data_IF_615768023961
#
_entry.id   IF_615768023961
#
_cell.length_a   1.000
_cell.length_b   1.000
_cell.length_c   1.000
_cell.angle_alpha   90.00
_cell.angle_beta   90.00
_cell.angle_gamma   90.00
#
_symmetry.space_group_name_H-M   'P 1'
#
loop_
_entity.id
_entity.type
_entity.pdbx_description
1 polymer ?
#
# COMPACT_ATOMS: atom_id res chain seq x y z
N UNK A 1 -4.75 -5.55 -15.34
CA UNK A 1 -3.36 -4.82 -14.66
C UNK A 1 -2.45 -5.47 -13.60
N UNK A 2 -2.32 -6.07 -12.84
CA UNK A 2 -1.53 -6.77 -12.11
C UNK A 2 -2.15 -8.49 -11.99
N UNK A 3 -0.96 -8.96 -12.38
CA UNK A 3 -0.87 -10.57 -12.58
C UNK A 3 0.04 -11.01 -11.16
N UNK A 4 -0.48 -11.89 -10.41
CA UNK A 4 0.32 -12.74 -9.73
C UNK A 4 0.56 -14.01 -10.22
N UNK A 5 1.60 -14.69 -11.05
CA UNK A 5 1.40 -15.78 -11.14
C UNK A 5 2.46 -17.20 -10.71
N UNK A 6 2.41 -17.88 -9.58
CA UNK A 6 2.67 -19.36 -9.31
C UNK A 6 3.88 -18.36 -8.34
N UNK A 7 3.36 -17.16 -7.63
CA UNK A 7 4.85 -16.75 -7.04
C UNK A 7 4.77 -17.13 -5.92
N UNK A 8 6.30 -17.79 -6.02
CA UNK A 8 6.89 -18.17 -4.33
C UNK A 8 8.11 -17.28 -3.92
N UNK A 9 8.52 -17.45 -2.71
CA UNK A 9 9.63 -16.97 -1.91
C UNK A 9 9.88 -17.32 -0.92
N UNK A 10 11.41 -17.97 -1.07
CA UNK A 10 12.50 -18.49 0.31
C UNK A 10 13.22 -17.86 0.31
N UNK A 11 13.68 -17.26 1.72
CA UNK A 11 14.45 -16.63 2.46
C UNK A 11 15.83 -17.49 2.51
N UNK A 12 17.14 -16.72 2.98
CA UNK A 12 18.21 -17.50 3.25
C UNK A 12 17.77 -18.07 4.27
N UNK A 13 18.33 -19.88 4.72
CA UNK A 13 17.68 -20.27 6.09
C UNK A 13 16.51 -21.15 5.49
N UNK A 14 15.55 -21.21 4.72
CA UNK A 14 15.03 -22.66 4.36
C UNK A 14 13.32 -22.04 4.47
N UNK A 15 13.63 -20.71 5.22
CA UNK A 15 11.76 -20.31 5.67
C UNK A 15 11.04 -20.05 4.31
N UNK A 16 10.36 -20.55 4.02
CA UNK A 16 9.21 -20.24 2.22
C UNK A 16 8.27 -19.30 3.12
N UNK A 17 8.46 -18.03 3.02
CA UNK A 17 7.44 -17.24 3.15
C UNK A 17 6.63 -16.68 2.29
N UNK A 18 6.37 -17.69 1.15
CA UNK A 18 5.26 -17.80 -0.09
C UNK A 18 5.18 -18.62 -0.88
N UNK A 19 4.38 -19.41 -1.07
CA UNK A 19 4.38 -20.34 -1.86
C UNK A 19 2.98 -20.40 -2.49
N UNK A 20 3.67 -20.56 -4.15
CA UNK A 20 2.66 -20.77 -4.94
C UNK A 20 1.45 -19.92 -5.15
N UNK A 21 1.44 -18.46 -5.25
CA UNK A 21 0.44 -17.54 -4.73
C UNK A 21 0.05 -17.47 -6.74
N UNK A 22 -0.90 -17.21 -6.83
CA UNK A 22 -1.55 -16.52 -7.88
C UNK A 22 -2.83 -15.87 -7.62
N UNK A 23 -3.03 -14.84 -8.46
CA UNK A 23 -4.14 -13.96 -8.35
C UNK A 23 -4.17 -12.59 -9.41
N UNK A 24 -5.26 -11.88 -9.84
CA UNK A 24 -4.94 -10.93 -10.57
C UNK A 24 -5.34 -10.03 -9.46
N UNK A 25 -5.49 -8.57 -10.19
CA UNK A 25 -5.98 -6.99 -10.11
C UNK A 25 -6.43 -6.49 -10.79
N UNK A 26 -7.45 -6.04 -11.11
CA UNK A 26 -8.00 -5.46 -11.98
C UNK A 26 -8.10 -3.56 -11.61
N UNK A 27 -7.72 -2.83 -13.01
CA UNK A 27 -7.74 -1.26 -12.54
C UNK A 27 -8.97 -0.79 -12.01
N UNK A 28 -8.48 -0.14 -10.63
CA UNK A 28 -9.85 0.88 -10.04
C UNK A 28 -10.50 -0.41 -9.13
N UNK A 29 -9.81 -1.54 -8.62
CA UNK A 29 -10.49 -2.62 -7.97
C UNK A 29 -9.66 -2.20 -6.23
N UNK A 30 -10.12 -2.69 -5.38
CA UNK A 30 -9.98 -2.27 -3.92
C UNK A 30 -9.72 -3.61 -3.48
N UNK A 31 -9.03 -3.88 -2.76
CA UNK A 31 -8.48 -5.02 -2.10
C UNK A 31 -7.84 -5.14 -0.86
N UNK A 32 -8.35 -6.00 0.15
CA UNK A 32 -7.90 -6.40 1.16
C UNK A 32 -6.81 -7.43 1.55
N UNK A 33 -5.79 -7.71 1.84
CA UNK A 33 -5.09 -8.96 2.71
C UNK A 33 -5.27 -8.79 3.59
N UNK A 34 -5.27 -10.21 4.04
CA UNK A 34 -5.52 -10.87 5.40
C UNK A 34 -4.90 -11.98 5.59
N UNK A 35 -4.32 -12.17 6.98
CA UNK A 35 -4.03 -13.39 7.41
C UNK A 35 -3.77 -13.22 8.78
N UNK A 36 -3.04 -14.07 9.26
CA UNK A 36 -2.45 -14.05 10.94
C UNK A 36 -0.89 -13.50 10.73
N UNK A 37 -0.73 -12.75 11.52
CA UNK A 37 0.79 -12.26 11.99
C UNK A 37 1.86 -13.41 11.20
N UNK A 38 3.09 -12.97 10.32
CA UNK A 38 3.86 -14.00 9.81
C UNK A 38 3.10 -14.77 8.87
N UNK A 39 1.98 -14.88 8.27
CA UNK A 39 1.25 -15.46 7.03
C UNK A 39 1.88 -15.23 5.54
N UNK A 40 2.95 -14.27 5.55
CA UNK A 40 3.35 -14.20 4.07
C UNK A 40 2.44 -12.48 4.06
N UNK A 41 2.29 -11.50 4.19
CA UNK A 41 1.58 -10.66 4.07
C UNK A 41 2.45 -9.77 3.58
N UNK A 42 3.49 -9.09 4.96
CA UNK A 42 4.71 -8.10 4.48
C UNK A 42 5.33 -8.60 3.11
N UNK A 43 5.41 -9.62 2.68
CA UNK A 43 6.17 -10.21 2.14
C UNK A 43 5.93 -10.11 0.22
N UNK A 44 4.67 -10.57 0.37
CA UNK A 44 3.64 -10.18 -0.70
C UNK A 44 3.99 -8.68 -1.13
N UNK A 45 3.87 -7.86 -0.13
CA UNK A 45 3.27 -6.01 -0.74
C UNK A 45 5.22 -5.89 -0.76
N UNK A 46 6.46 -6.35 -0.62
CA UNK A 46 7.88 -5.98 -0.49
C UNK A 46 8.06 -6.63 -2.61
N UNK A 47 7.52 -7.37 -2.69
CA UNK A 47 7.29 -8.30 -3.97
C UNK A 47 6.86 -7.53 -5.02
N UNK A 48 5.60 -7.00 -4.95
CA UNK A 48 4.34 -5.94 -5.36
C UNK A 48 5.09 -5.20 -5.30
N UNK A 49 5.90 -4.24 -4.29
CA UNK A 49 6.74 -2.89 -4.72
C UNK A 49 7.82 -3.01 -5.52
N UNK A 50 8.72 -4.60 -5.39
CA UNK A 50 10.24 -4.05 -6.45
C UNK A 50 11.19 -4.29 -5.10
N UNK A 51 11.07 -4.24 -3.87
CA UNK A 51 12.28 -4.14 -2.78
C UNK A 51 12.50 -5.34 -2.71
N UNK A 52 11.85 -6.61 -2.87
CA UNK A 52 12.85 -7.89 -2.90
C UNK A 52 12.25 -8.58 -4.51
N UNK A 53 13.17 -10.06 -4.88
CA UNK A 53 12.42 -10.27 -6.49
C UNK A 53 11.62 -11.92 -5.39
N UNK A 54 11.07 -12.49 -6.24
CA UNK A 54 10.50 -14.09 -6.15
C UNK A 54 11.79 -15.14 -6.19
N UNK A 55 11.41 -15.88 -5.85
CA UNK A 55 12.27 -17.15 -5.93
C UNK A 55 11.79 -17.82 -7.46
N UNK A 56 10.27 -17.84 -7.26
CA UNK A 56 10.02 -18.60 -8.97
C UNK A 56 8.93 -17.96 -8.92
N UNK A 57 8.11 -18.10 -9.63
CA UNK A 57 6.76 -17.20 -10.76
C UNK A 57 7.32 -15.83 -10.95
N UNK A 58 6.20 -15.24 -11.32
CA UNK A 58 6.04 -13.85 -11.74
C UNK A 58 5.45 -13.04 -11.34
N UNK A 59 5.96 -11.86 -11.48
CA UNK A 59 4.77 -10.50 -11.38
C UNK A 59 4.39 -9.71 -12.72
N UNK A 60 3.56 -9.85 -12.92
CA UNK A 60 3.27 -8.92 -14.16
C UNK A 60 2.37 -7.26 -14.25
N UNK A 61 3.06 -6.25 -14.05
CA UNK A 61 2.22 -5.40 -13.96
C UNK A 61 2.15 -4.47 -15.43
N UNK A 62 0.99 -3.85 -15.62
CA UNK A 62 0.55 -3.37 -17.01
C UNK A 62 1.57 -3.87 -18.56
N UNK A 63 1.26 -5.32 -18.33
CA UNK A 63 1.66 -6.16 -18.93
C UNK A 63 3.20 -6.50 -19.34
N UNK A 64 3.78 -6.02 -18.10
CA UNK A 64 5.33 -6.27 -18.73
C UNK A 64 5.53 -7.40 -17.30
N UNK A 65 6.25 -8.18 -17.12
CA UNK A 65 6.99 -9.18 -16.55
C UNK A 65 7.87 -7.96 -15.41
N UNK A 66 7.36 -7.93 -14.32
CA UNK A 66 8.12 -7.05 -13.52
C UNK A 66 9.29 -7.59 -12.57
N UNK A 67 8.95 -8.97 -13.07
CA UNK A 67 10.73 -9.70 -12.06
C UNK A 67 11.50 -9.61 -12.71
N UNK A 68 11.64 -9.62 -14.22
CA UNK A 68 12.45 -9.03 -15.17
C UNK A 68 13.08 -8.41 -15.45
N UNK A 69 12.54 -6.70 -15.01
CA UNK A 69 12.93 -5.69 -15.60
C UNK A 69 14.27 -5.46 -13.90
N UNK A 70 14.85 -4.14 -14.80
CA UNK A 70 16.11 -4.19 -14.23
C UNK A 70 15.90 -2.37 -14.80
N UNK A 71 16.93 -1.55 -13.91
CA UNK A 71 17.31 -0.16 -14.00
C UNK A 71 16.26 0.94 -14.19
N UNK A 72 16.45 1.54 -15.56
CA UNK A 72 15.39 2.61 -15.51
C UNK A 72 13.85 1.69 -15.92
N UNK A 73 13.86 1.00 -16.74
CA UNK A 73 12.15 0.68 -17.00
C UNK A 73 11.93 -0.46 -15.58
N UNK A 74 12.50 -0.96 -14.55
CA UNK A 74 12.07 -1.28 -13.18
C UNK A 74 11.48 0.34 -12.36
N UNK A 75 12.04 1.40 -13.04
CA UNK A 75 12.18 2.02 -12.03
C UNK A 75 10.59 2.60 -12.50
N UNK A 76 10.60 3.07 -14.15
CA UNK A 76 9.04 3.41 -14.62
C UNK A 76 8.02 2.68 -13.68
N UNK A 77 8.46 1.52 -13.53
CA UNK A 77 7.12 0.76 -12.98
C UNK A 77 6.82 0.95 -11.27
N UNK A 78 8.06 0.91 -10.95
CA UNK A 78 7.78 1.70 -9.61
C UNK A 78 7.36 2.89 -9.17
N UNK A 79 7.39 3.69 -10.59
CA UNK A 79 6.77 5.21 -10.41
C UNK A 79 5.17 5.12 -10.11
N UNK A 80 4.76 3.84 -10.82
CA UNK A 80 3.53 3.67 -10.67
C UNK A 80 2.83 3.39 -9.87
N UNK A 81 3.14 2.82 -8.91
CA UNK A 81 3.19 2.43 -7.16
C UNK A 81 3.49 3.13 -6.48
N UNK A 82 2.30 3.79 -5.48
CA UNK A 82 2.43 4.31 -4.35
C UNK A 82 2.71 3.67 -3.16
N UNK A 83 3.68 3.65 -1.93
CA UNK A 83 3.34 2.73 -1.09
C UNK A 83 3.27 3.30 0.58
N UNK A 84 2.38 3.20 1.24
CA UNK A 84 1.98 3.51 2.40
C UNK A 84 2.31 2.63 3.52
N UNK A 85 3.03 2.92 4.27
CA UNK A 85 3.66 2.33 5.45
C UNK A 85 3.42 2.15 6.19
N UNK A 86 2.93 1.24 7.45
CA UNK A 86 3.11 1.34 8.64
C UNK A 86 3.82 2.87 10.22
N UNK A 87 4.67 2.98 9.52
CA UNK A 87 5.82 3.57 10.50
C UNK A 87 5.66 4.65 9.31
N UNK A 88 4.72 5.12 8.99
CA UNK A 88 4.48 6.79 7.99
C UNK A 88 5.93 6.63 7.44
N UNK A 89 6.70 6.82 7.81
CA UNK A 89 8.30 6.85 6.94
C UNK A 89 8.45 8.46 6.50
N UNK A 90 7.99 9.27 7.56
CA UNK A 90 7.91 10.81 7.52
C UNK A 90 9.79 11.23 8.04
N UNK A 91 10.20 12.23 7.57
CA UNK A 91 11.20 13.10 7.98
C UNK A 91 10.36 14.31 9.22
N UNK A 92 10.23 13.63 10.44
CA UNK A 92 9.92 14.59 11.25
C UNK A 92 10.03 15.96 11.48
N UNK A 93 11.70 16.61 10.90
CA UNK A 93 11.87 17.65 11.23
C UNK A 93 11.77 18.52 9.32
N UNK A 94 11.01 17.76 8.98
CA UNK A 94 10.81 18.21 7.80
C UNK A 94 8.83 18.61 7.89
N UNK A 95 8.26 19.94 7.29
CA UNK A 95 6.94 20.03 7.38
C UNK A 95 6.14 19.08 6.31
N UNK A 96 4.97 19.07 6.50
CA UNK A 96 3.80 18.36 5.52
C UNK A 96 4.11 18.71 4.08
N UNK A 97 4.38 19.70 3.81
CA UNK A 97 4.44 19.85 2.64
C UNK A 97 5.88 19.46 2.05
N UNK A 98 6.90 19.96 2.80
CA UNK A 98 8.25 18.95 2.13
C UNK A 98 8.35 17.32 2.47
N UNK A 99 7.51 16.83 2.99
CA UNK A 99 7.55 15.49 2.98
C UNK A 99 6.73 15.21 2.08
N UNK A 100 5.48 15.98 1.58
CA UNK A 100 4.47 15.22 0.42
C UNK A 100 5.97 15.44 -1.05
N UNK A 101 6.76 16.88 -0.96
CA UNK A 101 7.12 17.00 -2.04
C UNK A 101 8.29 15.92 -2.00
N UNK A 102 8.89 14.66 -1.41
CA UNK A 102 9.96 14.10 -1.46
C UNK A 102 9.18 12.95 -2.54
N UNK A 103 7.73 12.50 -2.57
CA UNK A 103 7.37 11.54 -3.27
C UNK A 103 7.61 12.25 -4.88
N UNK A 104 8.26 13.28 -4.87
CA UNK A 104 8.75 13.48 -6.54
C UNK A 104 10.24 12.79 -7.35
N UNK A 105 10.84 12.48 -5.85
CA UNK A 105 12.29 12.99 -5.81
C UNK A 105 12.72 11.55 -6.88
N UNK A 106 11.90 11.01 -6.91
CA UNK A 106 12.01 9.50 -8.59
C UNK A 106 11.86 10.19 -9.94
N UNK A 107 11.16 11.72 -9.83
CA UNK A 107 11.44 12.10 -11.42
C UNK A 107 12.76 13.25 -11.64
N UNK A 108 13.55 13.02 -10.74
CA UNK A 108 14.59 14.37 -10.66
C UNK A 108 15.94 13.56 -10.86
N UNK A 109 16.84 15.19 -11.22
CA UNK A 109 18.42 14.35 -11.78
C UNK A 109 18.74 14.24 -9.76
N UNK A 110 20.12 13.59 -9.49
CA UNK A 110 20.69 13.87 -8.44
C UNK A 110 21.06 15.23 -8.09
N UNK A 111 21.03 16.43 -9.07
CA UNK A 111 21.69 17.41 -8.13
C UNK A 111 20.39 18.42 -7.71
N UNK A 112 18.97 18.22 -8.33
CA UNK A 112 18.11 18.75 -8.07
C UNK A 112 17.54 17.95 -6.66
N UNK A 113 17.75 16.55 -6.75
CA UNK A 113 17.24 15.73 -5.26
C UNK A 113 17.97 16.08 -4.58
N UNK A 114 19.29 16.22 -4.11
CA UNK A 114 20.27 16.78 -3.79
C UNK A 114 20.12 17.97 -2.76
N UNK A 115 19.53 19.08 -3.85
CA UNK A 115 19.04 20.87 -3.54
C UNK A 115 17.88 20.63 -3.13
N UNK A 116 17.02 20.14 -2.73
CA UNK A 116 15.79 20.04 -2.50
C UNK A 116 15.13 21.24 -3.89
N UNK A 117 15.41 21.14 -5.07
CA UNK A 117 14.97 22.45 -5.51
C UNK A 117 13.30 21.28 -6.44
N UNK A 118 12.36 22.02 -6.30
CA UNK A 118 11.57 22.06 -6.41
C UNK A 118 10.12 22.74 -7.86
N UNK A 119 9.99 22.80 -8.73
CA UNK A 119 8.95 23.50 -9.36
C UNK A 119 8.10 24.11 -9.20
N UNK A 120 7.32 25.06 -9.36
CA UNK A 120 5.79 25.99 -8.71
C UNK A 120 5.21 25.38 -9.07
N UNK A 121 4.89 24.12 -9.85
CA UNK A 121 3.75 23.17 -10.47
C UNK A 121 4.41 21.93 -9.35
N UNK A 122 5.26 21.50 -9.06
CA UNK A 122 5.19 20.89 -8.23
C UNK A 122 4.76 21.01 -6.47
N UNK A 123 5.40 22.15 -6.70
CA UNK A 123 4.64 23.14 -5.11
C UNK A 123 3.13 22.77 -4.51
N UNK A 124 2.48 23.44 -6.13
CA UNK A 124 1.22 23.19 -5.95
C UNK A 124 0.72 22.37 -5.94
N UNK A 125 0.93 21.20 -6.80
CA UNK A 125 0.53 19.50 -7.22
C UNK A 125 0.75 19.07 -5.29
N UNK A 126 1.70 19.46 -4.74
CA UNK A 126 1.73 18.58 -3.38
C UNK A 126 0.65 19.18 -2.37
N UNK A 127 0.83 20.88 -2.75
CA UNK A 127 -0.43 21.29 -1.92
C UNK A 127 -2.43 21.12 -1.83
N UNK A 128 -1.83 20.73 -3.71
CA UNK A 128 -3.69 19.74 -3.50
C UNK A 128 -3.56 18.40 -3.22
N UNK A 129 -2.65 17.70 -2.93
CA UNK A 129 -2.66 16.38 -2.01
C UNK A 129 -2.87 16.81 -0.63
N UNK A 130 -2.18 17.74 -0.06
CA UNK A 130 -2.50 17.65 1.33
C UNK A 130 -3.84 18.13 1.88
N UNK A 131 -4.54 19.21 0.17
CA UNK A 131 -6.45 19.60 0.63
C UNK A 131 -7.00 18.10 0.40
N UNK A 132 -6.29 17.01 -0.76
CA UNK A 132 -7.53 15.71 -0.90
C UNK A 132 -7.09 15.10 1.09
N UNK A 133 -6.18 15.43 1.35
CA UNK A 133 -6.17 14.71 2.82
C UNK A 133 -6.64 15.32 3.94
N UNK A 134 -7.18 16.58 3.45
CA UNK A 134 -7.63 17.49 4.74
C UNK A 134 -6.28 18.21 5.36
N UNK A 135 -5.77 17.85 4.81
CA UNK A 135 -4.32 18.75 5.71
C UNK A 135 -3.76 20.41 5.40
N UNK A 136 -4.94 20.90 4.56
CA UNK A 136 -4.63 22.43 4.14
C UNK A 136 -3.60 23.33 4.94
N UNK A 137 -4.49 23.47 6.13
CA UNK A 137 -4.03 23.94 7.11
C UNK A 137 -2.51 23.90 8.03
N UNK A 138 -2.60 22.59 7.72
CA UNK A 138 -1.34 21.83 8.40
C UNK A 138 -0.19 21.79 7.53
N UNK A 139 -0.13 22.35 6.30
CA UNK A 139 1.02 21.97 5.48
C UNK A 139 2.27 22.96 5.76
N UNK A 140 2.65 23.61 6.88
CA UNK A 140 3.91 24.22 6.67
C UNK A 140 4.54 23.61 8.61
N UNK A 141 3.13 22.60 9.28
CA UNK A 141 3.57 22.17 10.31
C UNK A 141 4.76 21.33 10.38
N UNK A 142 5.57 21.28 11.09
CA UNK A 142 6.49 19.90 11.32
C UNK A 142 5.94 18.45 11.10
N UNK A 143 6.15 17.26 10.68
CA UNK A 143 5.69 16.32 10.51
C UNK A 143 5.79 15.91 11.85
N UNK A 144 6.83 16.04 12.81
CA UNK A 144 6.95 15.68 14.40
C UNK A 144 5.95 16.05 15.40
N UNK A 145 5.14 17.12 14.93
CA UNK A 145 4.05 17.30 15.52
C UNK A 145 2.99 17.14 15.47
N UNK A 146 2.31 16.34 14.39
CA UNK A 146 1.48 15.50 14.16
C UNK A 146 0.68 14.63 15.02
N UNK A 147 -0.25 14.39 14.65
CA UNK A 147 -0.60 13.03 15.30
C UNK A 147 -0.37 11.75 14.59
N UNK A 148 -0.82 10.76 15.12
CA UNK A 148 -0.65 9.57 14.01
C UNK A 148 -1.45 9.29 12.69
N UNK A 149 -2.98 9.99 13.02
CA UNK A 149 -3.63 9.97 11.42
C UNK A 149 -3.30 11.14 11.50
N UNK A 150 -2.70 12.23 11.55
CA UNK A 150 -2.17 13.44 10.33
C UNK A 150 -1.08 12.80 9.45
N UNK A 151 -0.23 11.71 10.56
CA UNK A 151 1.01 12.27 10.04
C UNK A 151 1.16 10.73 8.69
N UNK A 152 -0.20 9.61 9.15
CA UNK A 152 -0.79 8.98 8.16
C UNK A 152 -1.35 9.21 6.60
N UNK A 153 -1.97 10.52 6.87
CA UNK A 153 -2.56 11.34 6.16
C UNK A 153 -1.48 12.50 4.82
N UNK A 154 -0.57 12.50 5.90
CA UNK A 154 0.92 13.52 4.98
C UNK A 154 1.39 12.15 4.20
N UNK A 155 1.88 11.09 4.55
CA UNK A 155 1.97 9.47 3.87
C UNK A 155 1.18 9.28 2.78
N UNK A 156 -0.37 9.63 3.11
CA UNK A 156 -0.64 8.91 1.66
C UNK A 156 -0.63 10.22 0.64
N UNK A 157 -0.73 11.25 0.96
CA UNK A 157 -0.24 13.10 0.19
C UNK A 157 1.10 12.56 -0.90
N UNK A 158 1.90 12.38 0.13
CA UNK A 158 3.07 11.67 -0.38
C UNK A 158 2.68 10.40 -1.57
N UNK A 159 2.68 9.43 -1.20
CA UNK A 159 2.48 8.71 -2.30
C UNK A 159 1.83 9.01 -3.68
N UNK A 160 0.72 9.89 -3.29
CA UNK A 160 -0.09 10.41 -4.29
C UNK A 160 0.68 11.55 -4.80
N UNK A 161 1.43 12.22 -4.68
CA UNK A 161 2.32 13.16 -5.55
C UNK A 161 3.63 12.30 -6.81
N UNK A 162 3.10 10.78 -6.64
CA UNK A 162 3.62 10.12 -8.07
C UNK A 162 2.81 9.78 -8.82
N UNK A 163 1.95 10.20 -8.96
CA UNK A 163 0.71 9.59 -9.66
C UNK A 163 0.02 8.28 -9.70
N UNK A 164 -0.22 7.74 -8.62
CA UNK A 164 0.20 6.36 -8.85
C UNK A 164 -1.27 5.58 -9.85
N UNK A 165 -1.14 4.19 -10.21
CA UNK A 165 -1.63 3.46 -10.63
C UNK A 165 -2.44 2.58 -9.34
N UNK A 166 -1.57 2.18 -8.98
CA UNK A 166 -1.78 1.09 -8.24
C UNK A 166 -1.33 2.21 -6.42
N UNK A 167 -2.23 1.79 -5.34
CA UNK A 167 -1.58 1.94 -3.83
C UNK A 167 -1.33 1.13 -3.40
N UNK A 168 -0.32 0.56 -2.97
CA UNK A 168 0.01 -0.60 -1.68
C UNK A 168 0.32 -0.05 -0.46
N UNK A 169 -1.18 0.04 0.77
CA UNK A 169 -0.69 0.40 1.87
C UNK A 169 -0.69 -0.72 2.77
N UNK A 170 0.57 -1.08 3.55
CA UNK A 170 1.15 -1.87 4.19
C UNK A 170 0.55 -1.84 5.63
N UNK A 171 -0.10 -1.57 5.87
CA UNK A 171 -0.82 -1.71 7.83
C UNK A 171 -1.04 -0.46 7.90
N UNK A 172 -1.78 0.38 7.14
CA UNK A 172 -2.31 1.67 7.14
C UNK A 172 -2.56 2.25 8.16
N UNK A 173 -3.19 1.69 9.59
CA UNK A 173 -3.83 1.73 10.08
C UNK A 173 -3.51 1.05 11.81
N UNK A 174 -2.26 -0.07 11.63
CA UNK A 174 -2.50 -1.06 12.57
C UNK A 174 -1.66 0.09 14.01
N UNK A 175 -1.62 1.45 13.61
CA UNK A 175 -1.39 2.49 14.79
C UNK A 175 -2.17 3.26 15.56
N UNK A 176 -3.33 3.07 14.97
CA UNK A 176 -4.40 4.48 15.23
C UNK A 176 -5.22 3.87 15.65
N UNK A 177 -5.96 4.47 16.31
CA UNK A 177 -7.22 4.65 17.14
C UNK A 177 -8.44 4.31 15.80
N UNK A 178 -9.73 3.66 16.68
CA UNK A 178 -10.62 3.40 15.81
C UNK A 178 -11.38 4.34 14.82
N UNK A 179 -11.21 5.46 15.38
CA UNK A 179 -12.09 6.42 14.43
C UNK A 179 -10.88 6.93 13.25
N UNK A 180 -9.74 7.30 13.79
CA UNK A 180 -9.02 7.86 12.90
C UNK A 180 -8.67 6.87 12.02
N UNK A 181 -8.29 5.08 11.90
CA UNK A 181 -8.28 4.46 11.01
C UNK A 181 -9.63 3.87 10.31
N UNK A 182 -10.72 4.47 10.66
CA UNK A 182 -12.18 4.33 10.30
C UNK A 182 -11.72 5.70 8.55
N UNK A 183 -11.11 6.78 9.26
CA UNK A 183 -11.16 8.38 8.56
C UNK A 183 -9.73 7.95 7.32
N UNK A 184 -8.85 7.37 8.00
CA UNK A 184 -7.52 6.77 7.03
C UNK A 184 -8.38 5.85 5.55
N UNK A 185 -9.04 4.97 6.52
CA UNK A 185 -9.82 4.04 4.92
C UNK A 185 -10.63 4.48 4.15
N UNK A 186 -11.36 5.45 4.51
CA UNK A 186 -12.50 6.03 3.54
C UNK A 186 -11.44 7.16 2.65
N UNK A 187 -10.70 7.76 3.03
CA UNK A 187 -10.03 8.31 2.49
C UNK A 187 -9.32 7.53 1.29
N UNK A 188 -8.53 6.11 1.43
CA UNK A 188 -8.26 5.12 0.49
C UNK A 188 -9.35 4.56 -0.57
N UNK A 189 -10.74 4.51 0.09
CA UNK A 189 -11.86 4.07 -0.86
C UNK A 189 -12.01 5.74 -1.57
N UNK A 190 -12.34 6.63 -1.27
CA UNK A 190 -12.54 7.78 -1.91
C UNK A 190 -11.39 8.11 -3.34
N UNK A 191 -10.07 7.78 -2.96
CA UNK A 191 -8.68 7.53 -3.93
C UNK A 191 -9.17 6.93 -5.05
N UNK A 192 -9.47 5.71 -4.44
CA UNK A 192 -10.06 4.74 -5.18
C UNK A 192 -11.05 4.69 -6.50
N UNK A 193 -12.15 5.29 -5.69
CA UNK A 193 -13.30 5.76 -6.55
C UNK A 193 -13.59 6.92 -7.82
N UNK A 194 -12.65 7.97 -6.70
CA UNK A 194 -13.03 8.86 -7.43
C UNK A 194 -11.59 9.04 -8.71
N UNK A 195 -10.58 8.50 -8.03
CA UNK A 195 -9.23 8.76 -9.48
C UNK A 195 -8.97 7.13 -10.12
N UNK A 196 -9.99 6.81 -10.10
CA UNK A 196 -9.55 5.00 -10.47
C UNK A 196 -8.47 4.16 -9.78
N UNK A 197 -8.22 4.78 -8.76
CA UNK A 197 -6.60 4.18 -8.46
C UNK A 197 -6.51 3.02 -7.63
N UNK A 198 -6.02 1.97 -8.32
CA UNK A 198 -6.16 0.32 -8.02
C UNK A 198 -5.87 0.41 -6.64
N UNK A 199 -6.33 0.56 -5.51
CA UNK A 199 -5.66 -0.12 -3.97
C UNK A 199 -5.48 -1.72 -3.27
N UNK A 200 -4.93 -1.51 -3.04
CA UNK A 200 -4.28 -3.25 -2.17
C UNK A 200 -3.63 -3.03 -0.76
N UNK A 201 -4.19 -3.29 0.01
CA UNK A 201 -4.66 -2.90 1.46
C UNK A 201 -4.11 -4.27 2.33
N UNK A 202 -3.11 -4.43 3.08
CA UNK A 202 -2.80 -5.76 4.35
C UNK A 202 -3.62 -4.83 5.75
N UNK A 203 -4.33 -5.61 5.62
CA UNK A 203 -5.08 -5.69 7.02
C UNK A 203 -5.30 -6.22 7.91
N UNK A 204 -5.06 -5.66 9.31
CA UNK A 204 -5.18 -6.55 10.13
C UNK A 204 -6.68 -6.74 10.98
N UNK A 205 -7.07 -5.84 10.62
CA UNK A 205 -8.87 -5.70 10.92
C UNK A 205 -9.61 -6.28 9.57
N UNK A 206 -10.20 -7.48 10.19
CA UNK A 206 -10.95 -8.14 9.30
C UNK A 206 -12.37 -6.99 9.15
N UNK A 207 -12.95 -6.92 9.60
CA UNK A 207 -14.32 -5.67 10.01
C UNK A 207 -14.12 -4.52 9.10
N UNK A 208 -12.77 -4.09 8.66
CA UNK A 208 -12.51 -2.64 8.10
C UNK A 208 -12.55 -3.30 6.80
N UNK A 209 -11.98 -4.36 6.37
CA UNK A 209 -11.70 -5.28 5.46
C UNK A 209 -12.88 -5.37 4.57
N UNK A 210 -13.65 -6.20 5.09
CA UNK A 210 -14.96 -6.54 4.92
C UNK A 210 -15.77 -5.43 4.18
N UNK A 211 -15.67 -3.99 5.21
CA UNK A 211 -16.99 -2.93 4.96
C UNK A 211 -16.47 -2.31 3.87
N UNK A 212 -15.06 -2.47 3.71
CA UNK A 212 -14.22 -0.62 2.90
C UNK A 212 -14.05 -1.63 1.22
N UNK A 213 -13.26 -2.80 1.50
CA UNK A 213 -12.86 -3.37 0.04
C UNK A 213 -14.19 -3.95 -1.13
N UNK A 214 -13.54 -4.47 -2.56
CA UNK A 214 -14.32 -5.19 -3.20
C UNK A 214 -13.82 -6.34 -3.20
N UNK A 215 -12.67 -6.87 -2.83
CA UNK A 215 -12.70 -8.27 -2.76
C UNK A 215 -11.57 -8.23 -1.25
N UNK A 216 -11.72 -9.89 -0.78
CA UNK A 216 -10.57 -10.22 0.29
C UNK A 216 -9.63 -11.22 -0.27
N UNK A 217 -8.45 -11.30 -0.02
CA UNK A 217 -7.67 -12.13 -0.15
C UNK A 217 -7.11 -12.57 1.23
N UNK A 218 -6.96 -13.94 1.09
CA UNK A 218 -7.19 -14.68 2.75
C UNK A 218 -5.61 -14.97 2.46
N UNK A 219 -4.44 -15.01 3.13
CA UNK A 219 -3.20 -15.80 3.25
C UNK A 219 -2.90 -16.59 4.50
N UNK A 220 -2.73 -17.31 4.46
CA UNK A 220 -2.15 -18.54 5.11
C UNK A 220 -1.21 -19.48 5.48
N UNK A 221 -0.12 -20.13 6.16
CA UNK A 221 1.12 -20.19 5.70
C UNK A 221 1.76 -20.08 4.73
N UNK A 222 2.08 -19.12 4.17
CA UNK A 222 2.47 -18.26 2.59
C UNK A 222 1.65 -18.74 1.49
N UNK A 223 0.32 -19.57 1.60
CA UNK A 223 -0.38 -19.95 0.55
C UNK A 223 -2.04 -18.54 0.71
N UNK A 224 -2.56 -18.98 -0.72
CA UNK A 224 -3.46 -18.38 -1.19
C UNK A 224 -4.44 -19.29 -0.79
N UNK A 225 -5.30 -18.55 0.44
CA UNK A 225 -6.53 -19.98 1.30
C UNK A 225 -7.80 -19.24 0.84
N UNK A 226 -8.13 -18.29 0.45
CA UNK A 226 -9.14 -17.57 0.36
C UNK A 226 -9.19 -16.37 -0.86
N UNK A 227 -9.80 -16.38 -1.92
CA UNK A 227 -10.19 -15.42 -2.90
C UNK A 227 -11.16 -14.86 -3.55
N UNK A 228 -12.24 -14.31 -2.30
CA UNK A 228 -13.73 -13.99 -2.90
C UNK A 228 -13.93 -12.63 -2.73
N UNK A 229 -15.02 -12.20 -3.71
CA UNK A 229 -15.59 -10.63 -3.35
C UNK A 229 -16.22 -10.63 -1.66
N UNK A 230 -15.85 -9.46 -1.09
CA UNK A 230 -16.00 -9.13 0.16
C UNK A 230 -17.56 -9.43 0.80
N UNK A 231 -18.66 -9.04 0.03
CA UNK A 231 -20.27 -9.92 -0.04
C UNK A 231 -20.34 -11.20 0.42
N UNK A 232 -19.18 -12.23 -0.11
CA UNK A 232 -19.27 -13.61 -0.29
C UNK A 232 -18.30 -14.18 0.69
N UNK A 233 -17.65 -13.94 1.65
CA UNK A 233 -16.87 -13.72 2.80
C UNK A 233 -17.69 -14.61 4.05
N UNK A 234 -17.43 -15.73 4.08
CA UNK A 234 -18.00 -15.91 5.73
C UNK A 234 -17.46 -16.35 6.50
N UNK A 235 -18.36 -16.21 7.83
CA UNK A 235 -17.25 -15.97 9.01
C UNK A 235 -16.09 -18.09 9.10
N UNK A 236 -16.45 -18.57 9.08
CA UNK A 236 -15.75 -19.65 8.45
C UNK A 236 -14.75 -19.47 7.60
N UNK A 237 -14.80 -19.06 6.55
CA UNK A 237 -13.81 -18.97 5.33
C UNK A 237 -12.21 -17.80 6.28
N UNK A 238 -12.93 -16.63 7.00
CA UNK A 238 -12.24 -16.23 8.55
C UNK A 238 -11.98 -16.78 9.68
N UNK A 239 -12.47 -18.03 9.96
CA UNK A 239 -11.87 -19.31 11.01
C UNK A 239 -10.67 -19.64 10.34
N UNK A 240 -10.93 -20.69 9.26
CA UNK A 240 -9.88 -20.85 8.48
C UNK A 240 -8.52 -20.23 8.46
N UNK A 241 -8.64 -19.11 7.80
CA UNK A 241 -7.60 -17.87 7.66
C UNK A 241 -6.88 -18.09 8.97
N UNK A 242 -7.32 -17.77 10.40
CA UNK A 242 -7.30 -17.83 11.49
C UNK A 242 -6.80 -18.76 12.40
N UNK A 243 -7.36 -20.12 11.83
CA UNK A 243 -7.33 -21.39 12.42
C UNK A 243 -8.17 -21.36 13.66
N UNK A 244 -9.61 -20.68 13.72
CA UNK A 244 -10.05 -20.86 15.58
C UNK A 244 -9.71 -19.60 15.94
N UNK A 245 -8.72 -19.08 16.02
CA UNK A 245 -8.03 -17.60 16.60
C UNK A 245 -8.76 -16.33 16.37
N UNK A 246 -10.13 -16.64 15.55
CA UNK A 246 -10.98 -14.91 15.45
C UNK A 246 -12.00 -15.33 16.13
N UNK A 247 -11.62 -14.02 17.10
CA UNK A 247 -13.01 -13.57 18.12
C UNK A 247 -13.46 -12.16 17.05
N UNK A 248 -14.48 -12.59 17.28
CA UNK A 248 -15.55 -11.51 16.83
C UNK A 248 -15.42 -10.01 18.19
N UNK A 249 -15.12 -8.79 17.55
CA UNK A 249 -14.97 -7.84 18.66
C UNK A 249 -16.43 -7.22 18.08
N UNK A 250 -17.80 -7.67 18.90
CA UNK A 250 -19.02 -6.58 19.22
C UNK A 250 -18.69 -5.63 19.94
#
# INVERSE_FOLDING_TARGET
MLQIDSVSKLYKGGDKALDNISFSVEQGEFISVIGKSGAGKTTLFRLLNGMIKPTAGRIIINNQDFTKLKGRKKRDIQKTIGTIYQDFCLVDTMTCLDNVLNGALADRNAFQALFGIFTKEQKEYARKQLEVVGLSEKMYSYAGKLSGGQKQRVAIARALMQKPDIILADEPVASLDPYSAEQITDILVQLNRQYNITVIMNSHSVELALKKSDRIIGIADGRLVLDKKSSEVTDENIEFIYGGAYEKHE
#
